data_IF_565734358003
#
_entry.id   IF_565734358003
#
_cell.length_a   1.000
_cell.length_b   1.000
_cell.length_c   1.000
_cell.angle_alpha   90.00
_cell.angle_beta   90.00
_cell.angle_gamma   90.00
#
_symmetry.space_group_name_H-M   'P 1'
#
loop_
_entity.id
_entity.type
_entity.pdbx_description
1 polymer ?
#
# COMPACT_ATOMS: atom_id res chain seq x y z
N UNK A 1 -21.38 -13.21 25.99
CA UNK A 1 -20.36 -13.74 26.98
C UNK A 1 -19.65 -15.23 26.53
N UNK A 2 -20.88 -16.26 26.45
CA UNK A 2 -20.28 -17.76 26.16
C UNK A 2 -19.39 -17.79 25.06
N UNK A 3 -20.19 -16.96 23.75
CA UNK A 3 -19.69 -17.20 22.22
C UNK A 3 -17.97 -16.17 21.75
N UNK A 4 -17.82 -15.33 22.77
CA UNK A 4 -16.27 -14.68 22.66
C UNK A 4 -15.55 -15.05 23.39
N UNK A 5 -15.72 -15.83 24.38
CA UNK A 5 -14.48 -16.62 24.95
C UNK A 5 -14.37 -17.82 23.81
N UNK A 6 -14.98 -18.39 23.04
CA UNK A 6 -15.20 -19.46 22.01
C UNK A 6 -14.34 -19.26 20.77
N UNK A 7 -14.33 -17.74 20.41
CA UNK A 7 -13.58 -17.52 19.05
C UNK A 7 -12.29 -16.42 19.65
N UNK A 8 -11.88 -16.62 20.97
CA UNK A 8 -10.68 -16.37 21.45
C UNK A 8 -9.80 -17.76 21.64
N UNK A 9 -10.61 -18.53 21.92
CA UNK A 9 -10.18 -20.40 22.36
C UNK A 9 -9.45 -20.64 20.68
N UNK A 10 -10.53 -20.20 19.46
CA UNK A 10 -10.40 -20.83 18.35
C UNK A 10 -9.41 -20.37 17.55
N UNK A 11 -8.37 -18.80 18.15
CA UNK A 11 -8.08 -18.12 17.39
C UNK A 11 -6.36 -18.61 18.28
N UNK A 12 -6.59 -18.67 19.33
CA UNK A 12 -5.57 -19.42 19.77
C UNK A 12 -4.69 -20.97 19.53
N UNK A 13 -6.68 -21.78 19.38
CA UNK A 13 -5.78 -22.99 18.51
C UNK A 13 -5.37 -22.28 16.81
N UNK A 14 -5.41 -21.89 16.21
CA UNK A 14 -5.17 -21.47 15.34
C UNK A 14 -3.67 -21.42 15.70
N UNK A 15 -3.57 -20.55 16.24
CA UNK A 15 -2.05 -19.96 16.19
C UNK A 15 -0.99 -20.93 16.98
N UNK A 16 -1.56 -21.80 17.39
CA UNK A 16 -0.28 -22.84 17.67
C UNK A 16 -0.56 -24.07 17.26
N UNK A 17 -1.47 -24.10 15.63
CA UNK A 17 -1.56 -25.27 14.60
C UNK A 17 -0.33 -24.16 13.71
N UNK A 18 0.12 -23.12 13.94
CA UNK A 18 1.11 -22.46 12.75
C UNK A 18 2.37 -22.51 13.62
N UNK A 19 2.66 -22.37 14.90
CA UNK A 19 3.65 -23.07 16.20
C UNK A 19 4.33 -24.25 16.02
N UNK A 20 3.44 -25.43 15.65
CA UNK A 20 3.47 -26.98 14.99
C UNK A 20 4.01 -27.20 13.62
N UNK A 21 3.27 -26.42 12.76
CA UNK A 21 3.90 -26.76 11.63
C UNK A 21 5.04 -26.92 11.20
N UNK A 22 5.43 -27.76 11.40
CA UNK A 22 6.97 -28.52 10.67
C UNK A 22 6.73 -28.29 8.98
N UNK A 23 6.86 -27.28 8.92
CA UNK A 23 6.90 -27.29 7.16
C UNK A 23 8.17 -27.26 6.68
N UNK A 24 8.37 -28.50 6.38
CA UNK A 24 9.50 -29.45 5.98
C UNK A 24 9.84 -28.90 4.13
N UNK A 25 10.04 -27.55 4.63
CA UNK A 25 10.81 -27.03 3.07
C UNK A 25 11.29 -27.53 2.25
N UNK A 26 12.20 -28.68 2.98
CA UNK A 26 13.03 -29.62 2.18
C UNK A 26 12.64 -30.29 1.58
N UNK A 27 11.22 -30.40 1.31
CA UNK A 27 10.68 -31.31 0.21
C UNK A 27 9.76 -30.40 -0.77
N UNK A 28 9.59 -29.42 -0.59
CA UNK A 28 9.20 -28.36 -1.88
C UNK A 28 10.30 -28.89 -3.13
N UNK A 29 10.28 -29.74 -3.65
CA UNK A 29 10.91 -29.74 -5.11
C UNK A 29 10.91 -28.35 -6.15
N UNK A 30 11.22 -27.31 -6.23
CA UNK A 30 11.47 -26.67 -6.85
C UNK A 30 11.65 -27.14 -8.41
N UNK A 31 11.48 -27.21 -9.59
CA UNK A 31 12.14 -27.04 -10.72
C UNK A 31 11.84 -26.11 -11.56
N UNK A 32 13.34 -25.57 -11.11
CA UNK A 32 13.90 -24.56 -12.17
C UNK A 32 13.38 -24.42 -13.98
N UNK A 33 12.56 -23.91 -14.40
CA UNK A 33 12.30 -23.37 -15.47
C UNK A 33 14.26 -22.83 -16.62
N UNK A 34 14.17 -23.47 -16.77
CA UNK A 34 15.63 -23.43 -17.71
C UNK A 34 15.23 -22.25 -18.98
N UNK A 35 15.16 -21.25 -18.76
CA UNK A 35 14.81 -19.99 -19.89
C UNK A 35 15.81 -19.01 -19.16
N UNK A 36 16.84 -18.11 -20.05
CA UNK A 36 17.23 -17.02 -20.13
C UNK A 36 16.79 -15.82 -18.73
N UNK A 37 17.12 -15.95 -17.91
CA UNK A 37 16.52 -14.93 -16.98
C UNK A 37 18.11 -14.14 -16.34
N UNK A 38 17.84 -12.48 -17.20
CA UNK A 38 18.56 -11.70 -15.95
C UNK A 38 18.29 -12.00 -14.78
N UNK A 39 19.72 -12.28 -13.45
CA UNK A 39 19.68 -12.01 -12.13
C UNK A 39 18.82 -11.34 -11.60
N UNK A 40 17.67 -10.91 -11.59
CA UNK A 40 17.07 -9.85 -10.57
C UNK A 40 17.44 -10.86 -9.32
N UNK A 41 18.40 -9.73 -8.39
CA UNK A 41 19.25 -10.13 -7.67
C UNK A 41 18.07 -10.23 -5.97
N UNK A 42 17.41 -10.82 -5.52
CA UNK A 42 16.44 -10.72 -4.43
C UNK A 42 17.15 -9.05 -3.99
N UNK A 43 16.04 -8.46 -2.94
CA UNK A 43 16.51 -7.06 -2.50
C UNK A 43 17.33 -7.51 -1.32
N UNK A 44 17.81 -6.48 -0.54
CA UNK A 44 18.45 -6.93 0.78
C UNK A 44 17.86 -6.76 2.05
N UNK A 45 17.51 -7.55 2.42
CA UNK A 45 16.85 -7.15 3.95
C UNK A 45 16.92 -5.72 4.77
N UNK A 46 18.43 -5.15 4.38
CA UNK A 46 18.39 -3.67 4.46
C UNK A 46 17.36 -2.64 3.84
N UNK A 47 17.51 -3.02 2.48
CA UNK A 47 16.25 -2.68 1.38
C UNK A 47 15.17 -2.23 2.31
N UNK A 48 14.49 -3.54 2.15
CA UNK A 48 13.04 -3.85 2.60
C UNK A 48 12.72 -3.45 3.87
N UNK A 49 13.79 -3.26 4.96
CA UNK A 49 13.58 -2.18 6.11
C UNK A 49 13.41 -1.05 5.82
N UNK A 50 14.39 -0.73 4.74
CA UNK A 50 14.19 1.08 4.70
C UNK A 50 13.35 1.17 3.67
N UNK A 51 12.36 0.24 2.92
CA UNK A 51 11.24 0.74 2.03
C UNK A 51 10.27 0.38 3.06
N UNK A 52 10.05 -0.03 4.41
CA UNK A 52 9.21 0.28 5.26
C UNK A 52 9.02 1.39 5.84
N UNK A 53 10.06 2.20 5.96
CA UNK A 53 10.64 3.36 6.68
C UNK A 53 9.65 4.28 5.77
N UNK A 54 9.03 5.23 6.76
CA UNK A 54 8.33 6.72 6.22
C UNK A 54 8.65 7.22 6.75
N UNK A 55 10.02 8.05 6.91
CA UNK A 55 10.49 9.02 7.74
C UNK A 55 11.31 10.05 6.64
N UNK A 56 10.74 11.66 7.44
CA UNK A 56 10.96 12.46 6.98
C UNK A 56 12.13 13.50 7.35
N UNK A 57 13.30 13.95 6.90
CA UNK A 57 14.29 14.81 7.92
C UNK A 57 13.50 16.01 8.30
N UNK A 58 13.88 16.41 9.56
CA UNK A 58 13.34 17.37 10.49
C UNK A 58 13.19 18.66 9.56
N UNK A 59 12.04 19.17 9.62
CA UNK A 59 11.64 20.37 8.95
C UNK A 59 11.66 20.38 7.29
N UNK A 60 11.79 19.55 6.90
CA UNK A 60 11.33 19.30 5.31
C UNK A 60 9.78 19.24 4.50
N UNK A 61 9.41 18.88 5.55
CA UNK A 61 7.80 18.98 5.31
C UNK A 61 7.43 20.54 5.04
N UNK A 62 7.01 20.99 3.92
CA UNK A 62 7.04 22.40 4.03
C UNK A 62 7.82 23.09 3.41
N UNK A 63 8.81 22.81 3.70
CA UNK A 63 9.99 23.58 3.74
C UNK A 63 10.03 24.81 2.71
N UNK A 64 9.75 24.06 1.52
CA UNK A 64 9.79 25.24 0.39
C UNK A 64 8.31 25.33 0.06
N UNK A 65 8.20 26.48 -0.25
CA UNK A 65 6.23 27.06 -0.33
C UNK A 65 6.36 26.55 -1.99
N UNK A 66 5.10 26.11 -1.93
CA UNK A 66 4.48 25.49 -3.15
C UNK A 66 4.68 25.99 -4.21
N UNK A 67 4.78 27.53 -4.19
CA UNK A 67 4.96 28.79 -5.51
C UNK A 67 6.56 28.39 -6.22
N UNK A 68 7.44 28.07 -5.22
CA UNK A 68 8.74 28.17 -5.22
C UNK A 68 9.24 27.13 -6.04
N UNK A 69 8.55 26.23 -5.29
CA UNK A 69 8.53 24.26 -6.02
C UNK A 69 8.40 24.76 -7.36
N UNK A 70 6.76 25.54 -7.80
CA UNK A 70 6.61 25.24 -9.37
C UNK A 70 7.57 25.85 -10.02
N UNK A 71 8.30 26.78 -10.05
CA UNK A 71 9.11 27.62 -10.62
C UNK A 71 10.44 26.60 -11.58
N UNK A 72 10.36 25.29 -10.83
CA UNK A 72 11.05 23.93 -11.36
C UNK A 72 10.89 24.17 -12.73
N UNK A 73 9.58 23.78 -12.76
CA UNK A 73 8.86 23.30 -13.82
C UNK A 73 8.00 24.10 -15.28
N UNK A 74 7.87 23.68 -16.56
CA UNK A 74 7.43 24.27 -17.86
C UNK A 74 5.94 24.67 -17.33
N UNK A 75 5.71 25.71 -17.85
CA UNK A 75 3.95 25.84 -18.12
C UNK A 75 2.93 24.86 -17.89
N UNK A 76 3.46 24.08 -19.19
CA UNK A 76 2.31 22.89 -19.42
C UNK A 76 2.18 22.04 -17.68
N UNK A 77 3.52 21.84 -17.37
CA UNK A 77 2.99 20.68 -16.16
C UNK A 77 2.51 21.68 -14.81
N UNK A 78 3.37 23.13 -14.87
CA UNK A 78 2.52 23.73 -13.47
C UNK A 78 0.80 23.76 -13.56
N UNK A 79 0.17 24.08 -14.70
CA UNK A 79 -1.42 23.68 -14.18
C UNK A 79 -1.44 22.34 -13.98
N UNK A 80 -0.94 21.25 -14.32
CA UNK A 80 -1.61 20.01 -13.79
C UNK A 80 -0.92 20.28 -12.10
N UNK A 81 0.29 20.20 -11.96
CA UNK A 81 0.87 20.67 -10.66
C UNK A 81 -0.23 20.86 -9.41
N UNK A 82 -0.73 22.28 -9.78
CA UNK A 82 -1.63 23.41 -9.48
C UNK A 82 -3.40 22.67 -9.09
N UNK A 83 -3.72 22.25 -10.10
CA UNK A 83 -5.17 21.32 -10.18
C UNK A 83 -4.58 19.83 -8.99
N UNK A 84 -3.41 19.10 -9.42
CA UNK A 84 -3.66 18.09 -8.42
C UNK A 84 -3.61 18.53 -6.89
N UNK A 85 -2.81 19.32 -6.68
CA UNK A 85 -2.16 20.08 -5.55
C UNK A 85 -3.85 20.77 -4.65
N UNK A 86 -4.68 21.69 -5.73
CA UNK A 86 -5.77 22.22 -5.33
C UNK A 86 -6.70 21.24 -5.07
N UNK A 87 -7.08 20.05 -5.60
CA UNK A 87 -7.83 18.77 -5.06
C UNK A 87 -7.59 18.31 -4.13
N UNK A 88 -6.36 18.01 -3.60
CA UNK A 88 -5.48 17.42 -2.21
C UNK A 88 -5.64 18.52 -1.33
N UNK A 89 -5.16 19.88 -1.29
CA UNK A 89 -5.92 21.05 -0.08
C UNK A 89 -7.22 21.04 -0.01
N UNK A 90 -8.43 20.72 -1.13
CA UNK A 90 -9.64 20.86 -0.46
C UNK A 90 -10.13 20.25 0.03
N UNK A 91 -9.24 18.52 0.06
CA UNK A 91 -9.87 17.08 0.96
C UNK A 91 -9.34 17.71 2.21
N UNK A 92 -9.00 18.54 2.61
CA UNK A 92 -8.72 19.02 3.70
C UNK A 92 -7.91 18.02 4.90
N UNK A 93 -7.70 17.83 6.12
CA UNK A 93 -7.45 16.81 6.85
C UNK A 93 -7.20 15.13 6.52
N UNK A 94 -8.31 14.82 5.83
CA UNK A 94 -8.56 13.79 5.33
C UNK A 94 -7.70 13.20 3.99
N UNK A 95 -7.54 14.06 3.33
CA UNK A 95 -6.77 13.93 1.99
C UNK A 95 -7.36 13.43 0.96
N UNK A 96 -7.23 13.05 -0.26
CA UNK A 96 -7.80 12.49 -1.65
C UNK A 96 -7.23 11.13 -2.35
N UNK A 97 -7.96 10.29 -2.22
CA UNK A 97 -7.18 9.27 -2.96
C UNK A 97 -6.76 9.09 -4.58
N UNK A 98 -5.94 8.54 -5.12
CA UNK A 98 -5.95 8.47 -6.46
C UNK A 98 -7.01 8.57 -7.48
N UNK A 99 -8.16 7.36 -6.71
CA UNK A 99 -9.32 7.27 -7.35
C UNK A 99 -9.73 8.34 -7.24
N UNK A 100 -10.49 9.45 -6.08
CA UNK A 100 -11.12 10.66 -5.87
C UNK A 100 -10.49 11.77 -7.01
N UNK A 101 -8.98 11.88 -6.84
CA UNK A 101 -8.31 12.65 -7.78
C UNK A 101 -8.27 12.30 -9.02
N UNK A 102 -8.75 11.78 -9.74
CA UNK A 102 -8.54 10.99 -11.34
C UNK A 102 -10.13 11.72 -11.79
N UNK A 103 -11.38 11.18 -10.40
CA UNK A 103 -12.61 11.61 -10.99
C UNK A 103 -12.44 12.73 -10.60
N UNK A 104 -11.66 14.16 -9.85
CA UNK A 104 -11.94 15.18 -10.04
C UNK A 104 -11.31 15.68 -11.02
N UNK A 105 -10.04 15.15 -11.61
CA UNK A 105 -9.32 15.65 -12.96
C UNK A 105 -9.60 14.72 -14.35
N UNK A 106 -11.29 14.42 -14.89
CA UNK A 106 -11.22 14.18 -15.78
C UNK A 106 -10.53 14.43 -16.84
N UNK A 107 -10.22 15.35 -17.22
CA UNK A 107 -9.01 15.58 -18.65
C UNK A 107 -8.13 15.41 -18.54
N UNK A 108 -7.72 14.65 -17.53
CA UNK A 108 -6.09 14.25 -17.26
C UNK A 108 -6.03 12.96 -17.39
N UNK A 109 -4.68 12.12 -18.02
CA UNK A 109 -4.90 10.57 -17.81
C UNK A 109 -4.07 10.26 -16.36
N UNK A 110 -4.37 9.25 -16.33
CA UNK A 110 -4.07 8.64 -14.93
C UNK A 110 -2.34 8.59 -14.57
N UNK A 111 -1.88 8.78 -16.10
CA UNK A 111 -0.20 8.84 -15.49
C UNK A 111 0.18 10.08 -15.20
N UNK A 112 0.00 10.66 -16.06
CA UNK A 112 -0.13 12.37 -15.99
C UNK A 112 -0.08 12.71 -13.96
N UNK A 113 -1.24 12.10 -13.74
CA UNK A 113 -1.87 12.62 -11.89
C UNK A 113 -0.74 11.92 -11.29
N UNK A 114 -0.55 10.28 -11.80
CA UNK A 114 0.50 9.45 -10.55
C UNK A 114 1.85 10.42 -10.90
N UNK A 115 2.30 11.07 -12.01
CA UNK A 115 3.63 11.57 -12.18
C UNK A 115 4.07 12.80 -11.36
N UNK A 116 2.60 13.47 -11.81
CA UNK A 116 2.56 14.96 -10.46
C UNK A 116 2.45 14.84 -9.14
N UNK A 117 1.88 13.43 -8.49
CA UNK A 117 1.77 13.01 -7.03
C UNK A 117 3.60 12.73 -6.51
N UNK A 118 4.04 11.76 -7.52
CA UNK A 118 5.43 11.32 -7.46
C UNK A 118 6.65 12.26 -7.14
N UNK A 119 5.98 13.69 -7.86
CA UNK A 119 7.20 14.64 -8.13
C UNK A 119 6.84 15.57 -6.79
N UNK A 120 5.38 15.79 -6.19
CA UNK A 120 5.08 16.16 -5.29
C UNK A 120 5.66 15.89 -3.64
N UNK A 121 5.49 14.33 -3.63
CA UNK A 121 5.56 13.46 -2.63
C UNK A 121 7.58 13.53 -2.40
N UNK A 122 8.05 13.39 -3.78
CA UNK A 122 9.37 13.39 -3.49
C UNK A 122 10.35 14.91 -3.24
N UNK A 123 9.41 16.15 -3.94
CA UNK A 123 9.76 17.47 -3.19
C UNK A 123 8.87 17.21 -1.03
N UNK A 124 8.21 16.58 -0.82
CA UNK A 124 7.53 16.47 0.46
C UNK A 124 6.48 18.11 0.68
N UNK A 125 6.05 17.92 -0.49
CA UNK A 125 4.73 18.97 -0.65
C UNK A 125 3.44 18.50 -0.37
N UNK A 126 3.35 17.10 -1.09
CA UNK A 126 2.34 16.68 -0.42
C UNK A 126 3.04 15.08 0.25
N UNK A 127 2.36 14.74 1.23
CA UNK A 127 2.45 13.23 2.02
C UNK A 127 1.42 12.36 2.07
N UNK A 128 1.84 10.75 1.48
CA UNK A 128 1.21 9.68 1.12
C UNK A 128 0.64 9.26 2.50
N UNK A 129 -0.26 9.47 3.16
CA UNK A 129 -0.87 9.08 3.91
C UNK A 129 -2.62 7.94 3.89
N UNK A 130 -2.99 7.48 4.91
CA UNK A 130 -4.03 7.04 5.10
C UNK A 130 -4.14 5.65 6.24
N UNK A 131 -5.66 5.42 6.42
CA UNK A 131 -5.92 4.19 7.31
C UNK A 131 -6.36 3.08 6.38
N UNK A 132 -7.24 3.86 5.18
CA UNK A 132 -8.33 2.62 4.74
C UNK A 132 -7.70 2.12 3.52
N UNK A 133 -6.94 3.37 3.00
CA UNK A 133 -6.22 3.35 1.38
C UNK A 133 -5.01 4.28 1.43
N UNK A 134 -5.02 4.07 0.29
CA UNK A 134 -3.65 5.54 -0.34
C UNK A 134 -4.26 6.92 -0.31
N UNK A 135 -3.72 8.05 0.68
CA UNK A 135 -4.48 9.24 0.54
C UNK A 135 -3.47 10.05 0.46
N UNK A 136 -3.47 11.28 0.11
CA UNK A 136 -2.74 11.81 -0.31
C UNK A 136 -3.15 13.55 0.83
N UNK A 137 -2.29 14.12 1.30
CA UNK A 137 -2.72 15.11 2.05
C UNK A 137 -1.63 16.27 1.85
N UNK A 138 -1.78 17.72 1.76
CA UNK A 138 -0.82 18.77 1.81
C UNK A 138 -0.17 18.57 2.70
N UNK A 139 1.07 18.97 2.78
CA UNK A 139 2.20 19.51 3.74
C UNK A 139 1.56 20.19 4.93
N UNK A 140 0.62 20.81 4.54
CA UNK A 140 0.30 22.17 5.44
C UNK A 140 -1.16 21.38 6.38
N UNK A 141 -1.43 20.42 6.26
CA UNK A 141 -2.34 19.62 6.74
C UNK A 141 -1.81 17.96 7.16
N UNK A 142 -0.17 17.95 6.74
CA UNK A 142 -0.29 17.00 7.67
C UNK A 142 -0.01 16.94 8.84
N UNK A 143 0.06 17.64 9.78
CA UNK A 143 0.27 17.43 11.40
C UNK A 143 -0.24 16.34 11.97
N UNK A 144 -1.59 16.32 11.45
CA UNK A 144 -2.24 14.98 11.94
C UNK A 144 -2.57 13.62 11.84
N UNK A 145 -1.19 13.37 11.03
CA UNK A 145 -0.86 11.77 10.16
C UNK A 145 0.75 11.43 10.80
N UNK A 146 1.29 12.77 10.98
CA UNK A 146 2.89 12.54 10.89
C UNK A 146 3.01 12.35 12.97
N UNK A 147 4.60 12.05 13.14
CA UNK A 147 5.02 12.16 14.64
C UNK A 147 6.56 12.77 14.22
N UNK A 148 6.68 13.86 15.11
CA UNK A 148 7.51 14.26 15.44
C UNK A 148 8.84 13.80 16.07
N UNK A 149 9.65 12.64 15.95
CA UNK A 149 10.62 12.40 16.77
C UNK A 149 11.88 13.56 17.24
N UNK A 150 12.58 13.09 17.29
CA UNK A 150 13.92 13.86 18.21
C UNK A 150 14.88 14.39 16.71
N UNK A 151 15.01 13.48 15.46
CA UNK A 151 16.11 13.91 14.57
C UNK A 151 14.75 13.52 13.04
N UNK A 152 13.95 12.52 13.21
CA UNK A 152 12.76 13.17 12.10
C UNK A 152 11.18 13.21 12.12
N UNK A 153 10.29 13.24 11.30
CA UNK A 153 9.12 13.33 11.38
C UNK A 153 8.75 11.65 10.70
N UNK A 154 8.00 11.19 11.12
CA UNK A 154 7.70 9.96 10.67
C UNK A 154 6.25 9.80 10.64
N UNK A 155 5.31 8.87 9.71
CA UNK A 155 4.16 8.59 9.70
C UNK A 155 4.47 7.03 10.59
N UNK A 156 3.65 7.37 12.00
CA UNK A 156 3.29 5.84 12.52
C UNK A 156 2.39 4.51 11.75
N UNK A 157 3.56 3.41 11.65
CA UNK A 157 2.91 2.21 10.85
C UNK A 157 3.41 1.50 12.62
N UNK A 158 3.05 0.33 12.73
CA UNK A 158 2.39 -0.85 13.66
C UNK A 158 4.12 -1.36 13.95
N UNK A 159 4.72 -1.45 12.89
CA UNK A 159 6.14 -1.55 13.09
C UNK A 159 6.95 -0.61 13.22
N UNK A 160 6.76 0.51 12.88
CA UNK A 160 7.89 1.77 13.81
C UNK A 160 7.86 1.90 15.18
N UNK A 161 9.24 2.28 15.81
CA UNK A 161 9.36 2.75 17.35
C UNK A 161 8.86 4.06 17.09
N UNK A 162 8.84 4.59 18.58
CA UNK A 162 8.57 6.09 18.88
C UNK A 162 9.50 7.11 18.11
N UNK A 163 10.82 6.78 17.96
CA UNK A 163 12.16 7.10 17.10
C UNK A 163 11.71 7.82 15.63
N UNK A 164 10.91 6.45 15.28
CA UNK A 164 10.32 5.93 13.55
C UNK A 164 11.63 5.14 13.08
N UNK A 165 12.03 4.56 13.67
CA UNK A 165 12.94 3.40 13.19
C UNK A 165 12.21 2.18 12.90
N UNK A 166 12.69 1.26 12.53
CA UNK A 166 11.75 -0.15 12.91
C UNK A 166 12.67 -1.19 13.75
N UNK A 167 11.88 -1.54 14.57
CA UNK A 167 12.24 -2.35 15.82
C UNK A 167 12.05 -4.09 14.94
N UNK A 168 13.62 -4.74 14.87
CA UNK A 168 13.62 -6.19 14.77
C UNK A 168 12.71 -7.24 15.15
N UNK A 169 12.07 -7.19 16.10
CA UNK A 169 11.02 -7.69 16.76
C UNK A 169 9.97 -7.68 16.30
N UNK A 170 9.82 -6.43 15.77
CA UNK A 170 8.73 -6.30 14.76
C UNK A 170 9.25 -6.59 13.29
N UNK A 171 10.02 -6.55 12.93
CA UNK A 171 10.05 -6.69 11.78
C UNK A 171 10.05 -8.37 11.18
N UNK A 172 10.25 -9.32 12.24
CA UNK A 172 9.92 -10.34 12.74
C UNK A 172 8.80 -11.10 12.10
N UNK A 173 7.63 -10.31 12.85
CA UNK A 173 6.46 -10.47 12.97
C UNK A 173 6.11 -9.67 11.32
N UNK A 174 6.45 -8.89 10.96
CA UNK A 174 5.99 -8.02 9.60
C UNK A 174 6.16 -9.29 8.60
N UNK A 175 7.43 -9.41 8.65
CA UNK A 175 8.09 -11.27 7.42
C UNK A 175 6.67 -12.16 7.80
N UNK A 176 6.55 -12.40 8.89
CA UNK A 176 5.58 -13.29 8.88
C UNK A 176 4.51 -13.13 8.69
N UNK A 177 4.01 -11.98 8.66
CA UNK A 177 2.46 -11.39 8.42
C UNK A 177 2.70 -11.39 6.76
N UNK A 178 3.65 -10.86 5.90
CA UNK A 178 3.75 -10.90 4.32
C UNK A 178 4.06 -12.40 3.68
N UNK A 179 4.60 -12.73 4.97
CA UNK A 179 4.24 -14.79 4.44
C UNK A 179 3.04 -15.35 4.11
N UNK A 180 2.26 -14.82 5.62
CA UNK A 180 0.65 -15.07 5.82
C UNK A 180 0.09 -14.75 4.65
N UNK A 181 0.11 -12.99 3.97
CA UNK A 181 -0.36 -13.03 3.02
C UNK A 181 -0.13 -13.63 1.97
N UNK A 182 1.30 -13.87 1.88
CA UNK A 182 1.61 -14.72 0.34
C UNK A 182 1.05 -16.13 0.44
N UNK A 183 0.90 -16.64 1.75
CA UNK A 183 0.38 -17.95 1.86
C UNK A 183 -0.98 -18.27 1.51
N UNK A 184 -1.74 -16.79 1.96
CA UNK A 184 -3.04 -16.40 1.52
C UNK A 184 -3.52 -16.67 0.07
N UNK A 185 -2.85 -15.90 -0.66
CA UNK A 185 -2.54 -15.66 -2.44
C UNK A 185 -2.36 -16.87 -3.12
N UNK A 186 -0.99 -17.47 -2.29
CA UNK A 186 -0.87 -18.88 -2.94
C UNK A 186 -2.03 -20.06 -2.41
N UNK A 187 -2.52 -20.48 -1.64
CA UNK A 187 -3.55 -21.06 -1.73
C UNK A 187 -4.89 -20.51 -2.83
N UNK A 188 -4.86 -19.46 -3.03
CA UNK A 188 -6.02 -18.39 -3.89
C UNK A 188 -6.11 -18.01 -4.74
N UNK A 189 -4.89 -18.49 -6.09
CA UNK A 189 -4.63 -17.14 -6.86
C UNK A 189 -5.64 -17.00 -7.31
N UNK A 190 -5.82 -15.19 -7.48
CA UNK A 190 -6.57 -14.37 -8.31
C UNK A 190 -7.64 -13.94 -6.93
N UNK A 191 -7.26 -13.92 -5.73
CA UNK A 191 -8.27 -13.03 -4.91
C UNK A 191 -8.37 -12.05 -4.89
N UNK A 192 -8.82 -11.01 -4.49
CA UNK A 192 -9.19 -10.14 -4.84
C UNK A 192 -8.73 -8.89 -3.85
N UNK A 193 -8.26 -7.41 -3.94
CA UNK A 193 -7.43 -7.05 -2.72
C UNK A 193 -8.53 -7.16 -2.06
N UNK A 194 -9.51 -6.88 -1.73
CA UNK A 194 -10.69 -6.83 -0.73
C UNK A 194 -11.24 -8.25 -0.19
N UNK A 195 -11.05 -9.11 -0.43
CA UNK A 195 -10.94 -10.66 0.13
C UNK A 195 -9.94 -10.22 1.09
N UNK A 196 -8.42 -10.21 0.76
CA UNK A 196 -7.56 -10.33 2.04
C UNK A 196 -7.42 -9.20 2.65
N UNK A 197 -8.03 -7.76 2.58
CA UNK A 197 -8.54 -6.57 3.53
C UNK A 197 -9.28 -7.50 4.51
N UNK A 198 -10.58 -8.04 4.21
CA UNK A 198 -11.28 -8.55 4.99
C UNK A 198 -10.89 -9.92 5.67
N UNK A 199 -10.11 -10.46 5.17
CA UNK A 199 -9.20 -11.79 6.13
C UNK A 199 -8.25 -11.30 6.98
N UNK A 200 -7.64 -10.34 6.67
CA UNK A 200 -6.37 -9.38 7.80
C UNK A 200 -7.03 -8.26 8.49
N UNK A 201 -8.25 -7.89 8.22
CA UNK A 201 -8.43 -6.32 9.20
C UNK A 201 -8.65 -6.68 10.36
N UNK A 202 -8.78 -7.70 11.12
CA UNK A 202 -8.10 -8.12 12.53
C UNK A 202 -6.40 -8.08 13.34
N UNK A 203 -5.92 -8.17 12.08
CA UNK A 203 -4.29 -7.69 12.64
C UNK A 203 -3.82 -6.70 11.61
N UNK A 204 -4.11 -5.86 10.91
CA UNK A 204 -3.76 -5.31 9.95
C UNK A 204 -4.44 -4.42 9.43
N UNK A 205 -4.20 -3.06 8.92
CA UNK A 205 -4.79 -2.07 8.91
C UNK A 205 -4.96 -1.96 7.25
N UNK A 206 -5.80 -1.63 6.56
CA UNK A 206 -6.17 -1.95 5.01
C UNK A 206 -4.62 -1.66 4.45
N UNK A 207 -4.27 -0.20 4.49
CA UNK A 207 -3.10 0.32 4.01
C UNK A 207 -2.34 -0.20 4.22
N UNK A 208 -1.50 -0.94 5.51
CA UNK A 208 -0.90 -1.73 5.18
C UNK A 208 -0.62 -2.42 5.17
N UNK A 209 -1.74 -3.52 4.65
CA UNK A 209 -1.87 -4.48 3.88
C UNK A 209 -1.51 -4.08 2.39
N UNK A 210 -2.01 -3.20 2.06
CA UNK A 210 -1.67 -2.37 0.62
C UNK A 210 0.00 -2.09 0.13
N UNK A 211 0.49 -2.11 1.40
CA UNK A 211 2.42 -1.78 1.48
C UNK A 211 3.21 -2.46 1.37
N UNK A 212 2.18 -3.67 2.37
CA UNK A 212 3.09 -5.42 2.12
C UNK A 212 3.04 -5.94 0.89
N UNK A 213 1.61 -5.58 -0.10
CA UNK A 213 1.54 -6.16 -1.21
C UNK A 213 2.24 -5.68 -2.62
N UNK A 214 2.49 -4.03 -2.45
CA UNK A 214 3.50 -3.65 -3.03
C UNK A 214 4.78 -4.12 -2.79
N UNK A 215 5.04 -4.18 -1.62
CA UNK A 215 6.66 -5.09 -1.35
C UNK A 215 6.68 -6.00 -1.80
N UNK A 216 5.70 -7.16 -1.58
CA UNK A 216 6.08 -8.39 -2.05
C UNK A 216 6.01 -8.03 -3.86
N UNK A 217 5.27 -7.67 -4.28
CA UNK A 217 4.96 -7.08 -5.95
C UNK A 217 6.24 -7.06 -6.32
N UNK A 218 7.12 -5.52 -5.60
CA UNK A 218 8.57 -5.49 -6.21
C UNK A 218 9.60 -6.88 -5.80
N UNK A 219 9.53 -7.39 -4.48
CA UNK A 219 10.21 -8.71 -4.99
C UNK A 219 9.79 -9.96 -5.67
N UNK A 220 9.10 -9.44 -7.18
CA UNK A 220 8.84 -10.91 -7.80
C UNK A 220 7.58 -11.23 -7.21
N UNK A 221 7.31 -11.67 -6.28
CA UNK A 221 6.64 -12.67 -5.46
C UNK A 221 5.06 -12.87 -5.78
N UNK A 222 4.69 -11.54 -6.62
CA UNK A 222 3.02 -11.62 -7.25
C UNK A 222 2.98 -10.57 -7.95
N UNK A 223 1.62 -10.51 -8.59
CA UNK A 223 1.88 -9.44 -9.63
C UNK A 223 -0.01 -9.03 -9.34
N UNK A 224 -0.04 -7.63 -9.28
CA UNK A 224 -1.14 -7.03 -9.20
C UNK A 224 -1.98 -6.58 -10.69
N UNK A 225 -2.57 -7.52 -10.82
CA UNK A 225 -3.40 -7.29 -12.35
C UNK A 225 -4.28 -6.64 -12.03
N UNK A 226 -4.82 -5.41 -12.03
CA UNK A 226 -5.75 -4.78 -12.59
C UNK A 226 -6.75 -5.10 -13.95
N UNK A 227 -7.83 -5.56 -13.62
CA UNK A 227 -9.00 -6.23 -14.15
C UNK A 227 -10.21 -5.74 -14.80
N UNK A 228 -10.62 -5.41 -15.42
CA UNK A 228 -12.16 -4.95 -16.00
C UNK A 228 -12.82 -5.81 -15.88
N UNK A 229 -13.57 -6.39 -15.34
CA UNK A 229 -14.45 -7.64 -15.12
C UNK A 229 -15.90 -7.12 -15.43
N UNK A 230 -16.38 -7.49 -16.48
CA UNK A 230 -18.00 -7.13 -16.62
C UNK A 230 -18.27 -7.77 -15.96
N UNK A 231 -19.33 -7.25 -14.42
CA UNK A 231 -20.70 -8.19 -13.79
C UNK A 231 -21.06 -9.12 -14.20
N UNK A 232 -21.11 -10.38 -13.96
CA UNK A 232 -21.98 -11.69 -14.41
C UNK A 232 -23.13 -11.69 -13.84
N UNK A 233 -23.03 -10.33 -12.97
CA UNK A 233 -24.84 -10.60 -12.58
C UNK A 233 -25.81 -9.83 -13.56
N UNK A 234 -26.96 -10.56 -14.08
CA UNK A 234 -27.86 -10.05 -14.49
C UNK A 234 -28.32 -8.30 -14.27
N UNK A 235 -28.69 -7.67 -14.80
CA UNK A 235 -28.35 -5.82 -14.68
C UNK A 235 -29.60 -6.22 -14.27
N UNK A 236 -30.25 -5.61 -12.88
CA UNK A 236 -31.59 -5.71 -12.16
C UNK A 236 -32.15 -4.22 -13.35
N UNK A 237 -33.64 -4.50 -13.07
CA UNK A 237 -34.02 -3.67 -14.35
C UNK A 237 -34.18 -1.82 -13.16
N UNK A 238 -33.88 -2.04 -12.24
CA UNK A 238 -33.95 -0.46 -11.49
C UNK A 238 -32.25 0.07 -11.53
N UNK A 239 -31.31 -0.90 -11.61
CA UNK A 239 -30.02 -0.03 -12.12
C UNK A 239 -29.44 0.75 -13.18
N UNK A 240 -29.84 2.09 -12.90
CA UNK A 240 -29.91 3.08 -14.64
C UNK A 240 -28.19 3.31 -14.59
N UNK A 241 -27.29 2.65 -14.77
CA UNK A 241 -25.68 2.81 -15.12
C UNK A 241 -24.80 1.92 -15.21
N UNK A 242 -23.99 1.94 -16.34
CA UNK A 242 -22.81 1.44 -16.45
C UNK A 242 -21.76 1.06 -15.20
N UNK A 243 -22.21 0.40 -14.64
CA UNK A 243 -21.24 -0.35 -13.00
C UNK A 243 -20.15 -1.11 -14.08
N UNK A 244 -19.31 -0.40 -14.43
CA UNK A 244 -17.97 -1.09 -14.42
C UNK A 244 -17.28 -1.35 -13.27
N UNK A 245 -17.38 -2.15 -12.85
CA UNK A 245 -16.56 -2.55 -11.55
C UNK A 245 -15.37 -3.30 -11.67
N UNK A 246 -14.21 -2.18 -11.14
CA UNK A 246 -13.01 -2.48 -11.40
C UNK A 246 -12.18 -3.72 -10.22
N UNK A 247 -11.69 -4.56 -10.49
CA UNK A 247 -11.14 -5.81 -9.88
C UNK A 247 -9.58 -5.32 -9.61
N UNK A 248 -9.35 -5.53 -8.56
CA UNK A 248 -7.47 -5.49 -8.59
C UNK A 248 -7.52 -6.98 -8.07
N UNK A 249 -7.21 -7.79 -8.97
CA UNK A 249 -6.72 -9.79 -8.93
C UNK A 249 -5.33 -9.37 -8.29
N UNK A 250 -4.93 -10.38 -7.55
CA UNK A 250 -3.82 -10.52 -7.58
C UNK A 250 -3.55 -11.66 -7.95
N UNK A 251 -2.35 -12.63 -8.62
CA UNK A 251 -1.98 -13.22 -9.48
C UNK A 251 -0.84 -13.72 -9.09
N UNK A 252 -0.12 -15.10 -8.68
CA UNK A 252 1.56 -14.88 -8.21
C UNK A 252 2.05 -15.00 -10.37
N UNK A 253 3.36 -14.49 -9.68
CA UNK A 253 4.34 -13.86 -10.17
C UNK A 253 4.45 -15.60 -11.22
N UNK A 254 4.30 -15.85 -12.52
CA UNK A 254 4.69 -16.94 -12.97
C UNK A 254 6.26 -16.84 -13.43
N UNK A 255 6.75 -17.33 -12.36
CA UNK A 255 8.28 -18.00 -12.56
C UNK A 255 8.49 -18.83 -13.75
#
# INVERSE_FOLDING_TARGET
>A
MHLYLQQLANATKRLRYLESADLHLEKIVLTPVKGSRTEESLPRLEDLIDSLKRTFPKGTIGAVRFDDFLLKYPLKQLSLLRSVHRVIADSGMFGASLREITESLQNETEENIIWALNEMENATQVLLVGVDCRRYVTASQADCWIMHGESCSFFSAPWTTLTGDVHLSTVRWVFWMMEGVLFSIVSRPGCTINDLKGRFAFALQPRMLLDMLNTLERCGCVRICCMNVRPLRLRSPFELGLLRSLFMRIVLSSF
#
